data_IF_827558757830
#
_entry.id   IF_827558757830
#
_cell.length_a   1.000
_cell.length_b   1.000
_cell.length_c   1.000
_cell.angle_alpha   90.00
_cell.angle_beta   90.00
_cell.angle_gamma   90.00
#
_symmetry.space_group_name_H-M   'P 1'
#
loop_
_entity.id
_entity.type
_entity.pdbx_description
1 polymer ?
#
# COMPACT_ATOMS: atom_id res chain seq x y z
N UNK A 1 -10.37 -6.14 9.46
CA UNK A 1 -9.89 -4.73 9.62
C UNK A 1 -9.35 -4.16 8.08
N UNK A 2 -9.01 -2.57 8.27
CA UNK A 2 -8.45 -2.45 6.77
C UNK A 2 -7.45 -1.21 7.68
N UNK A 3 -6.21 -0.93 6.72
CA UNK A 3 -5.56 0.07 6.78
C UNK A 3 -5.42 0.92 5.79
N UNK A 4 -5.66 1.99 5.48
CA UNK A 4 -5.60 2.82 5.05
C UNK A 4 -4.34 4.16 4.78
N UNK A 5 -3.58 4.76 4.18
CA UNK A 5 -2.55 5.91 4.31
C UNK A 5 -3.19 6.86 2.89
N UNK A 6 -4.06 7.92 3.70
CA UNK A 6 -4.15 9.08 3.48
C UNK A 6 -3.25 10.00 3.35
N UNK A 7 -2.74 10.92 2.30
CA UNK A 7 -1.70 11.96 2.36
C UNK A 7 -2.52 13.31 1.19
N UNK A 8 -2.55 14.51 2.27
CA UNK A 8 -2.89 16.00 1.43
C UNK A 8 -2.39 16.05 0.17
N UNK A 9 -0.79 15.97 -0.08
CA UNK A 9 -0.27 15.79 -1.52
C UNK A 9 -0.31 15.08 -1.82
N UNK A 10 0.30 14.64 -3.69
CA UNK A 10 0.19 13.72 -4.21
C UNK A 10 1.97 13.98 -5.03
N UNK A 11 2.81 14.70 -4.76
CA UNK A 11 4.09 14.85 -5.69
C UNK A 11 4.64 13.77 -5.10
N UNK A 12 6.02 13.97 -5.79
CA UNK A 12 6.73 12.55 -5.51
C UNK A 12 7.48 12.35 -4.44
N UNK A 13 7.83 13.29 -3.84
CA UNK A 13 8.31 13.17 -2.02
C UNK A 13 7.55 12.87 -1.34
N UNK A 14 6.18 13.04 -1.21
CA UNK A 14 4.96 12.74 -0.45
C UNK A 14 4.69 10.98 -0.79
N UNK A 15 4.75 10.64 -2.27
CA UNK A 15 4.38 9.14 -2.56
C UNK A 15 5.54 8.51 -1.90
N UNK A 16 7.39 8.94 -2.18
CA UNK A 16 8.32 8.39 -1.02
C UNK A 16 8.10 7.92 -0.07
N UNK A 17 7.45 9.48 0.91
CA UNK A 17 7.04 9.32 2.39
C UNK A 17 6.07 8.20 2.74
N UNK A 18 4.95 8.22 1.57
CA UNK A 18 4.44 7.32 2.28
C UNK A 18 4.45 6.00 1.97
N UNK A 19 5.39 5.56 1.18
CA UNK A 19 5.86 4.27 0.90
C UNK A 19 6.73 4.08 2.17
N UNK A 20 7.55 4.75 2.59
CA UNK A 20 8.78 4.74 4.11
C UNK A 20 7.45 4.53 5.29
N UNK A 21 6.33 4.98 5.40
CA UNK A 21 5.85 5.29 5.91
C UNK A 21 4.68 3.85 6.22
N UNK A 22 4.28 3.33 5.20
CA UNK A 22 4.13 1.90 4.44
C UNK A 22 4.63 0.35 5.10
N UNK A 23 5.95 0.62 5.04
CA UNK A 23 7.00 0.20 5.74
C UNK A 23 7.12 -0.51 7.20
N UNK A 24 7.07 0.59 7.96
CA UNK A 24 6.94 1.00 9.13
C UNK A 24 5.44 0.64 10.10
N UNK A 25 4.81 0.69 8.81
CA UNK A 25 2.98 0.09 9.35
C UNK A 25 3.33 -1.40 9.11
N UNK A 26 3.81 -1.89 8.26
CA UNK A 26 4.12 -3.76 7.63
C UNK A 26 4.68 -4.09 8.64
N UNK A 27 6.08 -3.61 9.10
CA UNK A 27 6.84 -4.20 10.51
C UNK A 27 6.18 -4.04 11.81
N UNK A 28 5.53 -3.12 12.07
CA UNK A 28 4.62 -3.45 13.09
C UNK A 28 3.48 -4.26 13.19
N UNK A 29 2.48 -4.38 11.72
CA UNK A 29 1.51 -5.09 12.02
C UNK A 29 2.08 -6.77 11.98
N UNK A 30 3.72 -7.39 11.72
CA UNK A 30 4.07 -8.38 11.47
C UNK A 30 4.51 -8.83 12.78
N UNK A 31 5.40 -7.46 13.56
CA UNK A 31 5.66 -7.72 14.91
C UNK A 31 4.12 -8.46 16.06
N UNK A 32 3.08 -8.20 15.24
CA UNK A 32 1.94 -8.12 16.32
C UNK A 32 1.12 -9.30 15.60
N UNK A 33 1.94 -10.36 15.11
CA UNK A 33 1.32 -11.86 14.18
C UNK A 33 0.39 -11.59 13.04
N UNK A 34 -0.02 -10.14 12.65
CA UNK A 34 -0.92 -9.67 11.56
C UNK A 34 -0.34 -9.34 10.37
N UNK A 35 -1.32 -10.08 9.06
CA UNK A 35 -0.70 -10.23 7.63
C UNK A 35 -1.55 -9.23 7.55
N UNK A 36 -0.63 -8.07 6.35
CA UNK A 36 -1.70 -7.74 5.66
C UNK A 36 -1.57 -7.24 4.02
N UNK A 37 -2.59 -7.38 3.05
CA UNK A 37 -3.06 -7.98 2.07
C UNK A 37 -3.44 -6.34 1.34
N UNK A 38 -2.49 -5.64 0.39
CA UNK A 38 -2.48 -4.73 -0.06
C UNK A 38 -3.66 -4.63 -1.07
N UNK A 39 -4.27 -3.76 -1.20
CA UNK A 39 -5.67 -3.71 -2.64
C UNK A 39 -5.78 -2.98 -3.14
N UNK A 40 -3.87 -2.69 -4.01
CA UNK A 40 -3.95 -1.53 -4.75
C UNK A 40 -4.58 -1.41 -6.39
N UNK A 41 -5.42 -2.21 -6.66
CA UNK A 41 -5.88 -2.16 -7.90
C UNK A 41 -7.16 -1.27 -8.11
N UNK A 42 -7.92 -0.74 -6.86
CA UNK A 42 -8.91 0.50 -6.92
C UNK A 42 -7.82 1.58 -7.15
N UNK A 43 -6.92 1.71 -6.86
CA UNK A 43 -5.96 3.04 -6.99
C UNK A 43 -4.76 2.94 -8.24
N UNK A 44 -5.13 2.24 -9.19
CA UNK A 44 -5.09 2.53 -10.41
C UNK A 44 -5.41 3.59 -11.17
N UNK A 45 -4.84 4.27 -11.74
CA UNK A 45 -5.33 5.43 -12.67
C UNK A 45 -5.28 5.51 -13.98
N UNK A 46 -6.72 4.35 -14.32
CA UNK A 46 -6.69 4.26 -15.79
C UNK A 46 -8.39 4.08 -16.16
N UNK A 47 -9.08 5.17 -16.91
CA UNK A 47 -10.61 4.85 -17.39
C UNK A 47 -11.59 3.84 -17.07
N UNK A 48 -10.83 2.79 -16.80
CA UNK A 48 -11.52 1.40 -16.04
C UNK A 48 -11.87 1.38 -14.62
N UNK A 49 -10.88 2.35 -14.08
CA UNK A 49 -10.91 2.00 -12.70
C UNK A 49 -11.20 3.04 -12.30
N UNK A 50 -10.99 4.20 -13.29
CA UNK A 50 -12.27 5.65 -12.17
C UNK A 50 -12.93 6.02 -11.36
N UNK A 51 -14.01 4.42 -11.45
CA UNK A 51 -15.47 4.84 -10.64
C UNK A 51 -14.84 4.27 -8.85
N UNK A 52 -14.02 3.32 -9.37
CA UNK A 52 -13.62 2.43 -8.33
C UNK A 52 -12.90 3.65 -7.28
N UNK A 53 -11.48 4.05 -7.81
CA UNK A 53 -10.73 5.32 -7.82
C UNK A 53 -11.46 6.32 -6.71
N UNK A 54 -12.42 6.76 -7.11
CA UNK A 54 -13.51 7.14 -6.65
C UNK A 54 -14.06 7.44 -6.02
N UNK A 55 -14.61 6.04 -5.93
CA UNK A 55 -15.25 5.52 -4.72
C UNK A 55 -14.70 4.99 -3.39
N UNK A 56 -13.58 4.78 -3.64
CA UNK A 56 -12.61 4.52 -1.92
C UNK A 56 -12.09 5.68 -1.51
N UNK A 57 -12.07 6.73 -2.64
CA UNK A 57 -11.41 7.97 -2.06
C UNK A 57 -12.50 9.32 -1.33
N UNK A 58 -13.67 8.69 -1.80
CA UNK A 58 -14.57 9.29 -0.98
C UNK A 58 -14.90 8.72 0.13
N UNK A 59 -14.79 6.99 0.50
CA UNK A 59 -14.84 6.13 1.48
C UNK A 59 -13.86 6.71 2.87
N UNK A 60 -13.19 6.94 2.29
CA UNK A 60 -11.86 7.59 3.18
C UNK A 60 -11.86 8.79 3.33
N UNK A 61 -12.84 9.49 3.16
CA UNK A 61 -12.59 11.28 3.21
C UNK A 61 -12.08 11.69 2.40
N UNK A 62 -11.26 11.33 1.10
CA UNK A 62 -10.05 11.79 0.65
C UNK A 62 -11.09 12.52 -0.83
N UNK A 63 -12.43 12.54 -0.83
CA UNK A 63 -12.77 13.09 -2.13
C UNK A 63 -13.13 14.68 -2.28
N UNK A 64 -13.23 15.18 -3.69
CA UNK A 64 -13.37 16.42 -3.79
C UNK A 64 -11.94 16.69 -3.45
N UNK A 65 -11.00 16.54 -4.02
CA UNK A 65 -9.80 17.03 -3.92
C UNK A 65 -8.66 17.00 -2.29
N UNK A 66 -9.83 16.53 -1.40
CA UNK A 66 -9.12 16.62 -0.20
C UNK A 66 -7.84 15.88 0.31
N UNK A 67 -7.74 14.87 -0.48
CA UNK A 67 -6.53 14.69 -0.31
C UNK A 67 -6.45 13.00 -0.82
N UNK A 68 -4.75 11.85 -1.17
CA UNK A 68 -5.02 10.89 -2.17
C UNK A 68 -4.55 9.93 -1.45
N UNK A 69 -5.42 8.66 -1.44
CA UNK A 69 -4.95 7.48 -1.03
C UNK A 69 -3.65 7.05 -1.19
N UNK A 70 -2.74 6.98 -0.64
CA UNK A 70 -1.98 6.67 -1.70
C UNK A 70 -1.76 4.56 -1.03
N UNK A 71 -2.37 4.04 -0.50
CA UNK A 71 -2.17 2.62 0.33
C UNK A 71 -3.45 2.03 0.61
N UNK A 72 -4.36 1.14 0.40
CA UNK A 72 -5.41 0.38 1.66
C UNK A 72 -4.91 -0.93 1.41
N UNK A 73 -4.82 -1.82 2.58
CA UNK A 73 -5.17 -3.21 2.64
C UNK A 73 -5.82 -3.65 3.51
N UNK A 74 -6.20 -4.82 3.15
CA UNK A 74 -6.60 -5.97 4.22
C UNK A 74 -5.71 -6.35 5.49
N UNK A 75 -6.52 -6.25 7.09
CA UNK A 75 -5.23 -6.42 8.21
C UNK A 75 -6.04 -8.06 8.90
N UNK A 76 -5.19 -8.81 9.55
CA UNK A 76 -6.51 -9.96 9.81
C UNK A 76 -5.09 -10.82 10.16
N UNK A 77 -5.45 -12.03 10.80
CA UNK A 77 -4.64 -13.30 11.04
C UNK A 77 -4.64 -14.28 9.42
N UNK A 78 -3.37 -14.61 9.17
CA UNK A 78 -3.58 -15.57 8.29
C UNK A 78 -2.25 -17.22 8.35
N UNK A 79 -2.31 -17.56 8.01
CA UNK A 79 -1.16 -18.93 8.12
C UNK A 79 -0.28 -18.37 7.46
N UNK A 80 0.86 -18.64 8.69
CA UNK A 80 2.52 -17.76 7.90
C UNK A 80 2.73 -18.86 6.83
N UNK A 81 3.43 -17.94 6.07
CA UNK A 81 4.21 -18.24 5.20
C UNK A 81 5.44 -18.39 4.94
N UNK A 82 6.25 -19.22 4.73
CA UNK A 82 8.35 -19.13 4.19
C UNK A 82 8.38 -17.99 3.75
N UNK A 83 9.70 -17.63 3.83
CA UNK A 83 9.86 -15.94 3.32
C UNK A 83 10.40 -16.39 1.74
N UNK A 84 9.78 -15.31 1.24
CA UNK A 84 10.05 -15.21 -0.14
C UNK A 84 11.44 -15.35 -0.92
N UNK A 85 11.52 -16.49 -1.79
CA UNK A 85 12.80 -16.88 -2.23
C UNK A 85 13.27 -15.29 -3.29
N UNK A 86 14.85 -15.39 -2.52
CA UNK A 86 15.82 -14.18 -3.36
C UNK A 86 16.98 -15.33 -4.07
N UNK A 87 17.43 -14.05 -4.94
CA UNK A 87 18.71 -14.62 -5.48
C UNK A 87 19.54 -14.22 -4.95
N UNK A 88 20.62 -14.87 -4.88
CA UNK A 88 21.71 -14.59 -3.96
C UNK A 88 22.36 -13.12 -4.64
N UNK A 89 22.99 -12.28 -4.18
CA UNK A 89 23.80 -11.01 -4.41
C UNK A 89 24.59 -11.17 -5.85
N UNK A 90 25.30 -12.68 -6.33
CA UNK A 90 26.00 -12.36 -7.17
C UNK A 90 25.63 -12.79 -8.45
N UNK A 91 23.91 -12.96 -8.18
CA UNK A 91 23.25 -13.48 -9.64
C UNK A 91 22.76 -11.88 -10.28
N UNK A 92 22.90 -10.83 -9.26
CA UNK A 92 22.58 -9.67 -9.60
C UNK A 92 23.87 -8.73 -9.93
N UNK A 93 24.88 -8.89 -9.45
CA UNK A 93 26.02 -8.55 -9.97
C UNK A 93 26.72 -8.46 -11.91
N UNK A 94 26.51 -8.02 -12.27
CA UNK A 94 27.56 -7.70 -13.98
C UNK A 94 28.49 -8.05 -14.18
N UNK A 95 29.10 -8.81 -14.69
CA UNK A 95 30.29 -9.06 -14.88
C UNK A 95 31.43 -9.99 -14.58
#
# INVERSE_FOLDING_TARGET
AFFAMVTEANDRVTQVQAGRAYVRAQLAATAQGLSMHPLQQALQEYPEQAPHYAAIHALLGAGGGRGTVQMWARLGYAPPVGPAPRRGVQAHVLG
#
